data_IF_742924239052
#
_entry.id   IF_742924239052
#
_cell.length_a   1.000
_cell.length_b   1.000
_cell.length_c   1.000
_cell.angle_alpha   90.00
_cell.angle_beta   90.00
_cell.angle_gamma   90.00
#
_symmetry.space_group_name_H-M   'P 1'
#
loop_
_entity.id
_entity.type
_entity.pdbx_description
1 polymer ?
#
# COMPACT_ATOMS: atom_id res chain seq x y z
N UNK A 1 -1.41 -7.81 -13.56
CA UNK A 1 -2.34 -7.63 -12.38
C UNK A 1 -2.63 -6.26 -11.97
N UNK A 2 -4.37 -6.18 -12.09
CA UNK A 2 -4.67 -4.74 -11.22
C UNK A 2 -4.96 -5.81 -9.63
N UNK A 3 -4.17 -5.10 -8.66
CA UNK A 3 -4.13 -5.13 -7.85
C UNK A 3 -4.91 -4.48 -6.66
N UNK A 4 -6.02 -4.56 -5.99
CA UNK A 4 -7.50 -4.35 -5.16
C UNK A 4 -8.32 -3.47 -5.38
N UNK A 5 -9.08 -3.72 -5.85
CA UNK A 5 -10.55 -2.97 -5.81
C UNK A 5 -11.15 -3.30 -4.40
N UNK A 6 -11.18 -1.64 -4.01
CA UNK A 6 -12.02 -0.88 -2.58
C UNK A 6 -13.29 -0.55 -3.07
N UNK A 7 -14.38 -0.57 -2.79
CA UNK A 7 -15.69 -0.17 -3.18
C UNK A 7 -16.61 0.11 -1.95
N UNK A 8 -16.43 1.12 -1.80
CA UNK A 8 -16.90 2.31 -0.87
C UNK A 8 -18.55 2.77 -1.19
N UNK A 9 -19.33 2.99 0.17
CA UNK A 9 -20.71 3.18 -0.33
C UNK A 9 -21.00 4.71 -0.77
N UNK A 10 -20.16 5.73 -0.96
CA UNK A 10 -20.61 6.73 -0.95
C UNK A 10 -20.90 8.02 -2.09
N UNK A 11 -19.87 7.40 -3.29
CA UNK A 11 -19.75 7.32 -3.98
C UNK A 11 -19.59 6.53 -5.12
N UNK A 12 -20.06 6.02 -6.31
CA UNK A 12 -19.30 5.26 -7.20
C UNK A 12 -18.11 5.15 -8.01
N UNK A 13 -17.24 5.51 -7.01
CA UNK A 13 -15.78 5.81 -7.27
C UNK A 13 -15.03 4.73 -7.48
N UNK A 14 -13.81 4.35 -8.44
CA UNK A 14 -13.15 3.38 -8.24
C UNK A 14 -11.71 4.24 -8.07
N UNK A 15 -10.87 3.69 -7.18
CA UNK A 15 -9.35 3.88 -7.22
C UNK A 15 -8.73 2.26 -7.38
N UNK A 16 -7.56 2.47 -8.70
CA UNK A 16 -6.81 1.42 -8.88
C UNK A 16 -5.13 1.53 -8.87
N UNK A 17 -4.73 0.95 -8.53
CA UNK A 17 -2.87 1.04 -8.30
C UNK A 17 -2.30 0.04 -9.93
N UNK A 18 -1.72 0.77 -10.22
CA UNK A 18 -0.46 0.32 -11.43
C UNK A 18 0.82 0.05 -11.19
N UNK A 19 1.14 -0.84 -11.18
CA UNK A 19 3.16 -0.82 -11.16
C UNK A 19 3.44 -0.20 -11.78
N UNK A 20 4.94 -0.36 -11.69
CA UNK A 20 5.84 0.44 -13.01
C UNK A 20 6.08 -1.00 -13.81
N UNK A 21 5.47 -1.93 -13.78
CA UNK A 21 6.75 -3.15 -14.32
C UNK A 21 7.68 -3.27 -15.39
N UNK A 22 8.63 -2.92 -14.17
CA UNK A 22 9.93 -3.31 -14.55
C UNK A 22 10.77 -1.64 -15.61
N UNK A 23 9.67 -0.73 -15.90
CA UNK A 23 9.52 0.64 -16.13
C UNK A 23 10.01 1.94 -15.92
N UNK A 24 10.41 1.60 -14.73
CA UNK A 24 10.75 2.58 -13.52
C UNK A 24 11.08 4.03 -14.11
N UNK A 25 11.66 4.36 -15.14
CA UNK A 25 11.62 5.21 -15.77
C UNK A 25 10.78 6.05 -16.73
N UNK A 26 9.28 5.32 -16.42
CA UNK A 26 8.12 5.86 -17.41
C UNK A 26 7.02 6.25 -16.50
N UNK A 27 7.84 6.06 -15.13
CA UNK A 27 6.61 6.31 -13.91
C UNK A 27 6.28 7.40 -13.51
N UNK A 28 7.84 8.78 -14.19
CA UNK A 28 6.86 10.26 -13.75
C UNK A 28 6.72 10.69 -14.89
N UNK A 29 6.09 10.06 -16.51
CA UNK A 29 5.46 10.23 -16.96
C UNK A 29 3.91 10.27 -17.11
N UNK A 30 3.71 11.51 -16.72
CA UNK A 30 2.14 11.42 -16.47
C UNK A 30 0.92 11.18 -17.95
N UNK A 31 1.95 10.50 -19.39
CA UNK A 31 1.09 10.14 -20.58
C UNK A 31 1.02 8.99 -20.27
N UNK A 32 1.52 8.21 -19.21
CA UNK A 32 1.16 7.13 -19.52
C UNK A 32 0.32 6.33 -17.37
N UNK A 33 0.27 4.95 -17.14
CA UNK A 33 -0.64 4.72 -16.28
C UNK A 33 0.75 4.18 -15.60
N UNK A 34 2.01 3.87 -15.65
CA UNK A 34 2.84 2.67 -15.03
C UNK A 34 3.13 3.80 -13.28
N UNK A 35 3.13 2.96 -12.42
CA UNK A 35 3.36 3.43 -10.99
C UNK A 35 2.75 4.67 -10.82
N UNK A 36 1.10 4.48 -11.24
CA UNK A 36 0.76 5.43 -10.60
C UNK A 36 -0.99 5.06 -9.85
N UNK A 37 -1.87 5.87 -9.78
CA UNK A 37 -2.78 5.82 -9.00
C UNK A 37 -4.03 6.05 -9.66
N UNK A 38 -4.81 5.50 -10.24
CA UNK A 38 -6.02 6.47 -11.26
C UNK A 38 -7.57 6.23 -9.94
N UNK A 39 -8.13 6.83 -10.58
CA UNK A 39 -9.49 7.62 -10.47
C UNK A 39 -10.35 7.88 -10.78
N UNK A 40 -11.76 6.67 -10.71
CA UNK A 40 -12.06 6.91 -12.30
C UNK A 40 -14.12 6.68 -11.28
N UNK A 41 -14.85 7.35 -11.91
CA UNK A 41 -16.51 6.21 -11.79
C UNK A 41 -16.60 5.28 -12.24
N UNK A 42 -17.46 4.62 -12.01
CA UNK A 42 -18.34 3.25 -12.00
C UNK A 42 -18.40 3.22 -13.52
N UNK A 43 -18.97 3.95 -13.93
CA UNK A 43 -19.58 4.17 -15.34
C UNK A 43 -18.07 4.69 -16.32
N UNK A 44 -16.92 4.58 -15.58
CA UNK A 44 -15.41 4.71 -16.66
C UNK A 44 -15.20 5.88 -16.82
N UNK A 45 -16.16 6.95 -16.50
CA UNK A 45 -15.81 8.21 -16.78
C UNK A 45 -14.78 9.04 -15.21
N UNK A 46 -14.37 10.01 -16.13
CA UNK A 46 -13.32 10.76 -15.42
C UNK A 46 -14.04 11.75 -14.51
N UNK A 47 -13.95 11.42 -12.72
CA UNK A 47 -14.15 12.26 -12.13
C UNK A 47 -13.87 13.93 -12.16
N UNK A 48 -14.82 15.01 -11.56
CA UNK A 48 -14.50 16.17 -12.87
C UNK A 48 -13.69 16.79 -11.54
N UNK A 49 -13.69 16.07 -9.91
CA UNK A 49 -12.73 16.56 -8.97
C UNK A 49 -11.38 16.17 -9.40
N UNK A 50 -10.84 15.40 -10.27
CA UNK A 50 -9.27 14.64 -10.63
C UNK A 50 -8.43 15.79 -10.17
N UNK A 51 -7.19 15.74 -10.56
CA UNK A 51 -5.98 16.86 -10.42
C UNK A 51 -6.00 17.07 -12.09
N UNK A 52 -6.09 18.50 -12.00
CA UNK A 52 -5.40 18.75 -12.78
C UNK A 52 -4.59 20.14 -13.02
N UNK A 53 -3.42 20.22 -13.86
CA UNK A 53 -2.24 20.95 -14.02
C UNK A 53 -2.38 21.40 -15.18
N UNK A 54 -2.38 22.87 -14.78
CA UNK A 54 -2.35 23.89 -16.24
C UNK A 54 -0.79 23.69 -17.17
N UNK A 55 0.13 23.56 -16.16
CA UNK A 55 1.70 23.63 -16.32
C UNK A 55 2.03 22.03 -17.35
N UNK A 56 0.74 20.88 -17.36
CA UNK A 56 1.05 19.69 -17.31
C UNK A 56 -0.51 19.30 -18.30
N UNK A 57 -0.34 19.22 -19.72
CA UNK A 57 -1.50 19.58 -20.60
C UNK A 57 -2.11 18.16 -20.82
N UNK A 58 -1.15 17.32 -21.09
CA UNK A 58 -1.06 16.24 -21.07
C UNK A 58 -0.72 14.92 -19.94
N UNK A 59 -1.15 15.33 -19.18
CA UNK A 59 -1.39 14.43 -18.05
C UNK A 59 -2.96 13.90 -17.84
N UNK A 60 -2.65 12.62 -18.18
CA UNK A 60 -4.12 11.60 -18.12
C UNK A 60 -4.81 12.29 -17.28
N UNK A 61 -6.47 12.42 -17.27
CA UNK A 61 -7.06 12.86 -16.59
C UNK A 61 -7.83 11.76 -15.26
N UNK A 62 -7.71 10.41 -15.71
CA UNK A 62 -7.54 9.31 -14.92
C UNK A 62 -6.36 9.28 -13.51
N UNK A 63 -5.36 9.48 -13.86
CA UNK A 63 -4.18 9.65 -13.06
C UNK A 63 -4.28 10.74 -11.45
N UNK A 64 -4.67 9.57 -10.50
CA UNK A 64 -4.84 10.88 -8.82
C UNK A 64 -3.67 10.93 -8.67
N UNK A 65 -2.65 10.03 -8.52
CA UNK A 65 -1.46 10.20 -7.76
C UNK A 65 0.16 9.50 -8.68
N UNK A 66 0.99 10.29 -8.60
CA UNK A 66 2.21 9.31 -9.49
C UNK A 66 3.22 8.59 -8.48
N UNK A 67 4.33 8.46 -8.90
CA UNK A 67 5.62 7.97 -8.38
C UNK A 67 5.52 6.57 -7.02
N UNK A 68 4.42 5.70 -7.81
CA UNK A 68 4.76 4.27 -6.90
C UNK A 68 5.64 3.30 -7.89
N UNK A 69 6.14 2.33 -6.80
CA UNK A 69 6.98 1.49 -7.64
C UNK A 69 5.98 0.31 -7.93
N UNK A 70 5.26 -0.69 -6.55
CA UNK A 70 4.62 -1.70 -6.73
C UNK A 70 3.68 -1.98 -5.13
N UNK A 71 2.58 -1.32 -5.55
CA UNK A 71 1.40 -1.17 -4.71
C UNK A 71 0.86 -2.45 -4.75
N UNK A 72 1.11 -3.24 -3.46
CA UNK A 72 0.86 -3.95 -2.52
C UNK A 72 -0.94 -4.04 -2.22
N UNK A 73 -1.17 -2.66 -1.53
CA UNK A 73 -2.08 -2.84 -0.62
C UNK A 73 -3.19 -1.88 -1.04
N UNK A 74 -3.85 -1.23 -1.11
CA UNK A 74 -4.88 0.07 -0.97
C UNK A 74 -6.17 -0.06 -0.48
N UNK A 75 -6.45 0.72 0.51
CA UNK A 75 -7.42 0.79 1.49
C UNK A 75 -8.33 1.65 1.74
N UNK A 76 -10.01 1.88 1.93
CA UNK A 76 -10.01 3.29 2.85
C UNK A 76 -10.21 3.29 3.91
N UNK A 77 -9.84 4.36 4.77
CA UNK A 77 -10.09 4.60 6.44
C UNK A 77 -11.68 4.50 6.44
N UNK A 78 -12.23 3.78 7.52
CA UNK A 78 -13.42 3.65 7.65
C UNK A 78 -13.71 4.74 8.41
N UNK A 79 -13.14 5.63 8.79
CA UNK A 79 -12.90 6.32 10.45
C UNK A 79 -13.18 7.97 9.57
N UNK A 80 -12.40 8.88 8.22
CA UNK A 80 -12.47 9.68 7.61
C UNK A 80 -12.37 9.62 6.42
N UNK A 81 -12.50 7.91 5.57
CA UNK A 81 -12.39 8.22 4.46
C UNK A 81 -11.14 8.72 3.60
N UNK A 82 -10.26 8.39 3.87
CA UNK A 82 -9.02 8.80 3.64
C UNK A 82 -8.34 7.20 2.98
N UNK A 83 -7.56 7.51 1.83
CA UNK A 83 -7.42 5.81 0.77
C UNK A 83 -5.57 5.99 1.78
N UNK A 84 -5.45 4.68 1.63
CA UNK A 84 -3.76 4.26 2.22
C UNK A 84 -3.59 3.14 1.47
N UNK A 85 -2.14 2.98 1.02
CA UNK A 85 -1.32 2.44 -0.06
C UNK A 85 -0.12 1.70 0.92
N UNK A 86 -0.02 0.76 0.38
CA UNK A 86 1.69 -0.34 0.66
C UNK A 86 2.31 -0.59 -0.45
N UNK A 87 3.50 -0.22 -0.43
CA UNK A 87 4.22 -0.15 -1.72
C UNK A 87 5.73 -1.06 -1.29
N UNK A 88 6.04 -1.81 -2.35
CA UNK A 88 7.31 -2.35 -2.79
C UNK A 88 8.22 -1.54 -3.21
N UNK A 89 9.62 -1.22 -2.17
CA UNK A 89 10.51 -0.93 -2.73
C UNK A 89 11.47 -1.59 -3.52
N UNK A 90 12.57 -1.54 -3.93
CA UNK A 90 13.25 -2.82 -4.39
C UNK A 90 14.15 -3.36 -3.53
N UNK A 91 15.67 -3.25 -3.25
CA UNK A 91 16.11 -4.20 -1.94
C UNK A 91 16.04 -3.10 -1.17
N UNK A 92 14.82 -3.06 -0.41
CA UNK A 92 14.64 -2.17 0.96
C UNK A 92 13.63 -0.89 0.49
N UNK A 93 13.34 -0.18 1.18
CA UNK A 93 12.32 1.18 0.78
C UNK A 93 11.26 1.02 0.64
N UNK A 94 10.75 -0.60 1.05
CA UNK A 94 9.01 -0.74 1.24
C UNK A 94 8.35 0.47 2.12
N UNK A 95 7.48 1.04 1.84
CA UNK A 95 6.97 1.85 2.22
C UNK A 95 4.85 1.99 2.56
N UNK A 96 4.86 2.13 3.54
CA UNK A 96 3.31 3.12 3.36
C UNK A 96 3.03 4.00 3.46
N UNK A 97 1.34 5.29 2.84
CA UNK A 97 1.10 6.05 2.88
C UNK A 97 -0.38 6.83 2.75
N UNK A 98 -0.28 7.86 2.50
CA UNK A 98 -1.56 8.47 2.10
C UNK A 98 -1.53 8.91 0.96
N UNK A 99 -2.94 8.03 0.14
CA UNK A 99 -3.32 8.13 -1.31
C UNK A 99 -4.15 9.79 -1.19
N UNK A 100 -3.11 10.97 -2.07
CA UNK A 100 -3.21 12.22 -1.57
C UNK A 100 -3.41 12.89 -3.24
N UNK A 101 -4.37 13.35 -3.78
CA UNK A 101 -4.48 14.01 -5.32
C UNK A 101 -3.51 14.83 -5.45
N UNK A 102 -3.23 14.72 -6.52
CA UNK A 102 -1.83 15.27 -7.65
C UNK A 102 -1.01 14.92 -7.23
N UNK A 103 -0.42 14.50 -5.80
CA UNK A 103 0.67 14.68 -5.57
C UNK A 103 1.34 13.25 -6.20
N UNK A 104 2.88 13.10 -5.51
CA UNK A 104 3.97 11.89 -6.04
C UNK A 104 4.81 11.85 -4.91
N UNK A 105 4.68 10.52 -5.18
CA UNK A 105 5.72 9.53 -3.92
C UNK A 105 7.20 9.60 -4.76
N UNK A 106 7.50 9.58 -5.78
CA UNK A 106 8.84 9.96 -6.11
C UNK A 106 9.88 8.41 -6.97
N UNK A 107 9.03 7.55 -6.79
CA UNK A 107 9.80 6.85 -8.09
C UNK A 107 9.84 6.88 -9.36
N UNK A 108 11.47 6.37 -9.56
CA UNK A 108 12.74 6.13 -8.75
C UNK A 108 13.77 7.12 -8.15
N UNK A 109 12.95 8.40 -8.72
CA UNK A 109 13.96 9.46 -8.03
C UNK A 109 14.15 9.25 -6.97
N UNK A 110 13.39 8.86 -6.17
CA UNK A 110 13.59 8.35 -4.54
C UNK A 110 13.75 6.93 -4.13
N UNK A 111 14.50 6.60 -3.45
CA UNK A 111 14.75 5.22 -3.39
C UNK A 111 14.28 4.23 -1.42
N UNK A 112 13.23 5.52 -0.89
CA UNK A 112 13.05 5.41 0.77
C UNK A 112 14.30 4.72 1.46
N UNK A 113 15.31 4.78 1.20
CA UNK A 113 16.73 4.04 1.89
C UNK A 113 17.15 2.94 1.29
N UNK A 114 16.53 2.61 0.15
CA UNK A 114 16.71 1.09 -0.20
C UNK A 114 17.43 1.39 -1.81
N UNK A 115 18.41 0.00 -2.17
CA UNK A 115 18.73 0.46 -3.09
C UNK A 115 18.43 -0.69 -4.50
N UNK A 116 19.06 -0.72 -5.85
CA UNK A 116 18.33 -1.61 -6.59
C UNK A 116 19.19 -3.18 -6.09
N UNK A 117 18.83 -4.16 -6.85
CA UNK A 117 19.01 -5.10 -6.18
C UNK A 117 20.69 -5.80 -6.57
N UNK A 118 21.48 -4.83 -7.53
CA UNK A 118 22.67 -4.74 -8.13
C UNK A 118 23.57 -4.00 -6.17
N UNK A 119 22.86 -3.54 -5.69
CA UNK A 119 23.62 -2.87 -4.47
C UNK A 119 23.48 -1.16 -4.83
N UNK A 120 23.45 -0.82 -6.19
CA UNK A 120 23.50 0.28 -6.83
C UNK A 120 22.77 1.35 -5.83
N UNK A 121 22.85 2.68 -5.60
CA UNK A 121 21.66 4.04 -4.93
C UNK A 121 20.64 3.94 -6.14
N UNK A 122 19.45 4.11 -5.46
CA UNK A 122 18.17 4.62 -6.25
C UNK A 122 17.60 6.31 -6.07
N UNK A 123 18.61 7.04 -5.03
CA UNK A 123 18.12 8.00 -4.81
C UNK A 123 18.47 8.38 -3.55
N UNK A 124 18.01 9.68 -2.87
CA UNK A 124 17.65 9.71 -1.85
C UNK A 124 16.44 8.95 -0.95
N UNK A 125 16.76 9.13 0.14
CA UNK A 125 15.42 8.55 1.08
C UNK A 125 14.24 9.48 0.49
N UNK A 126 14.35 10.65 0.96
CA UNK A 126 13.45 11.71 0.81
C UNK A 126 13.64 12.76 0.17
N UNK A 127 12.47 13.80 0.15
CA UNK A 127 13.58 14.99 -0.63
C UNK A 127 12.01 16.01 -1.12
N UNK A 128 12.16 17.12 -0.25
CA UNK A 128 11.12 18.39 -0.87
C UNK A 128 10.54 17.88 -2.19
N UNK A 129 9.03 18.58 -2.40
CA UNK A 129 8.57 18.46 -3.83
C UNK A 129 7.77 16.65 -3.60
N UNK A 130 7.93 16.23 -2.66
CA UNK A 130 7.47 14.77 -3.04
C UNK A 130 6.55 14.58 -2.34
N UNK A 131 6.22 13.23 -1.86
CA UNK A 131 4.97 13.18 -0.88
C UNK A 131 5.92 12.23 -0.20
N UNK A 132 5.36 12.61 1.32
CA UNK A 132 6.19 11.88 2.16
C UNK A 132 5.19 10.10 2.64
N UNK A 133 6.28 9.11 2.62
CA UNK A 133 5.43 8.47 3.61
C UNK A 133 5.36 8.61 4.83
N UNK A 134 4.22 7.49 5.27
CA UNK A 134 3.85 7.31 6.94
C UNK A 134 5.08 6.31 7.39
N UNK A 135 5.55 5.62 6.85
CA UNK A 135 6.50 4.32 7.62
C UNK A 135 6.86 4.06 6.51
N UNK A 136 8.35 3.34 6.57
CA UNK A 136 8.90 2.98 5.20
C UNK A 136 10.21 2.12 5.90
N UNK A 137 10.62 0.63 5.36
CA UNK A 137 11.58 -0.49 6.12
C UNK A 137 12.50 -0.66 5.30
N UNK A 138 13.54 -0.38 5.66
CA UNK A 138 14.89 -0.87 5.04
C UNK A 138 15.52 -2.21 6.24
N UNK A 139 15.76 -3.33 6.11
CA UNK A 139 15.93 -3.68 4.40
C UNK A 139 13.88 -3.93 4.34
N UNK A 140 13.71 -3.97 3.15
CA UNK A 140 12.39 -4.75 2.82
C UNK A 140 12.02 -6.34 3.67
N UNK A 141 10.73 -5.26 4.59
CA UNK A 141 9.75 -6.44 4.31
C UNK A 141 8.54 -7.33 3.65
N UNK A 142 8.68 -7.42 2.26
CA UNK A 142 8.04 -7.32 1.17
C UNK A 142 6.37 -7.27 1.20
N UNK A 143 5.71 -6.18 1.98
CA UNK A 143 4.54 -5.22 2.26
C UNK A 143 3.67 -6.02 1.21
N UNK A 144 2.39 -6.53 1.50
CA UNK A 144 1.49 -7.14 0.86
C UNK A 144 0.24 -5.85 1.56
N UNK A 145 -0.76 -6.67 1.33
CA UNK A 145 -2.25 -5.91 1.78
C UNK A 145 -2.02 -4.79 2.75
N UNK A 146 -2.52 -4.24 3.01
CA UNK A 146 -3.27 -2.36 4.29
C UNK A 146 -4.85 -2.98 4.47
N UNK A 147 -5.11 -2.78 5.40
CA UNK A 147 -6.36 -2.18 6.24
C UNK A 147 -6.03 -1.37 7.10
N UNK A 148 -6.94 -0.64 7.66
CA UNK A 148 -7.12 0.06 8.85
C UNK A 148 -8.20 -0.44 9.66
N UNK A 149 -7.51 -1.12 10.71
CA UNK A 149 -8.87 -1.91 11.38
C UNK A 149 -10.04 -0.66 11.96
N UNK A 150 -11.28 -1.46 12.47
CA UNK A 150 -12.60 -0.72 12.94
C UNK A 150 -12.97 -2.48 13.40
N UNK A 151 -13.18 -2.28 14.42
CA UNK A 151 -14.04 -3.59 14.70
C UNK A 151 -13.88 -3.69 16.38
N UNK A 152 -14.93 -4.54 16.91
CA UNK A 152 -15.27 -4.66 19.03
C UNK A 152 -13.77 -5.88 19.45
N UNK A 153 -13.32 -6.77 18.14
CA UNK A 153 -12.38 -7.63 18.75
C UNK A 153 -11.52 -7.64 19.08
N UNK A 154 -10.53 -6.70 18.62
CA UNK A 154 -9.29 -6.06 18.79
C UNK A 154 -9.68 -4.30 18.61
N UNK A 155 -10.45 -4.04 19.41
CA UNK A 155 -10.91 -2.49 20.02
C UNK A 155 -9.63 -1.28 20.07
N UNK A 156 -8.71 -2.30 20.66
CA UNK A 156 -7.27 -1.09 21.26
C UNK A 156 -6.34 -0.82 19.72
N UNK A 157 -7.14 -1.34 18.93
CA UNK A 157 -6.29 -1.72 17.02
C UNK A 157 -7.10 -0.63 16.08
N UNK A 158 -8.06 0.00 17.02
CA UNK A 158 -8.91 0.98 16.12
C UNK A 158 -8.38 2.06 15.54
N UNK A 159 -8.36 2.21 14.35
CA UNK A 159 -7.73 3.25 13.62
C UNK A 159 -5.80 2.90 13.22
N UNK A 160 -5.59 1.81 14.08
CA UNK A 160 -4.08 1.46 13.56
C UNK A 160 -4.35 1.15 11.97
N UNK A 161 -2.88 0.77 11.21
CA UNK A 161 -2.87 0.30 9.98
C UNK A 161 -2.57 -0.98 10.32
N UNK A 162 -3.04 -2.03 9.73
CA UNK A 162 -2.59 -3.55 9.53
C UNK A 162 -2.10 -3.95 8.46
N UNK A 163 -0.76 -4.10 8.41
CA UNK A 163 0.01 -4.50 7.12
C UNK A 163 0.73 -5.51 6.99
N UNK A 164 0.23 -6.77 6.01
CA UNK A 164 0.70 -7.76 6.00
C UNK A 164 2.06 -7.86 5.12
N UNK A 165 2.95 -8.47 5.22
CA UNK A 165 4.31 -8.95 5.17
C UNK A 165 4.45 -10.39 4.47
N UNK A 166 5.23 -10.77 3.14
CA UNK A 166 5.80 -11.22 2.44
C UNK A 166 6.96 -12.22 3.00
N UNK A 167 7.61 -11.17 2.78
CA UNK A 167 9.40 -11.59 2.95
C UNK A 167 9.54 -11.46 4.79
N UNK A 168 9.15 -11.00 5.65
CA UNK A 168 8.86 -10.55 6.74
C UNK A 168 7.99 -11.81 7.87
N UNK A 169 7.38 -12.01 6.75
CA UNK A 169 6.19 -13.51 7.26
C UNK A 169 5.45 -12.98 8.39
N UNK A 170 4.64 -11.84 8.57
CA UNK A 170 4.25 -11.08 9.92
C UNK A 170 3.07 -10.07 9.34
N UNK A 171 2.28 -9.84 10.54
CA UNK A 171 1.55 -8.80 10.78
C UNK A 171 2.43 -7.40 11.53
N UNK A 172 2.27 -6.59 11.01
CA UNK A 172 2.49 -5.16 11.36
C UNK A 172 1.29 -4.45 11.90
N UNK A 173 1.31 -3.82 12.95
CA UNK A 173 0.28 -3.25 14.16
C UNK A 173 1.01 -1.78 13.87
N UNK A 174 0.52 -0.95 12.85
CA UNK A 174 1.30 0.43 13.17
C UNK A 174 0.12 1.73 13.88
N UNK A 175 0.50 2.09 14.62
CA UNK A 175 -0.05 3.54 15.70
C UNK A 175 0.52 5.07 14.72
N UNK A 176 -0.32 5.24 13.78
CA UNK A 176 0.31 6.22 12.98
C UNK A 176 -0.51 7.74 13.03
N UNK A 177 -1.43 7.83 14.46
CA UNK A 177 -2.50 9.12 14.66
C UNK A 177 -1.74 10.14 15.20
N UNK A 178 -0.34 9.56 15.82
CA UNK A 178 0.90 11.20 16.07
C UNK A 178 1.91 10.46 14.99
N UNK A 179 2.35 11.42 14.00
CA UNK A 179 3.10 10.81 12.26
C UNK A 179 4.34 11.38 12.84
N UNK A 180 4.61 12.32 14.42
CA UNK A 180 5.79 12.64 15.16
C UNK A 180 6.45 11.73 16.13
N UNK A 181 5.60 10.37 16.28
CA UNK A 181 5.79 9.57 17.31
C UNK A 181 4.87 8.32 16.64
N UNK A 182 5.59 7.66 15.61
CA UNK A 182 5.29 6.48 14.89
C UNK A 182 5.22 5.07 15.81
N UNK A 183 4.18 4.53 16.41
CA UNK A 183 4.59 3.13 16.63
C UNK A 183 4.26 1.49 16.32
N UNK A 184 5.13 0.93 16.25
CA UNK A 184 5.23 -0.45 15.30
C UNK A 184 5.17 -1.52 16.34
N UNK A 185 3.98 -2.56 16.08
CA UNK A 185 4.57 -3.72 17.11
C UNK A 185 4.08 -4.68 15.71
N UNK A 186 4.73 -6.34 15.91
CA UNK A 186 4.90 -7.05 15.16
C UNK A 186 4.20 -8.29 15.78
N UNK A 187 3.12 -8.49 14.94
CA UNK A 187 2.45 -10.07 15.05
C UNK A 187 2.93 -11.28 14.06
N UNK A 188 2.82 -12.51 14.96
CA UNK A 188 2.90 -13.80 14.05
C UNK A 188 4.20 -13.96 13.40
N UNK A 189 5.63 -13.28 13.25
CA UNK A 189 6.61 -13.33 13.08
C UNK A 189 7.04 -14.93 13.12
N UNK A 190 7.12 -14.92 11.55
CA UNK A 190 7.97 -16.52 10.94
C UNK A 190 6.80 -17.88 11.64
N UNK A 191 5.33 -17.37 12.12
CA UNK A 191 4.27 -18.62 12.38
C UNK A 191 3.38 -18.51 11.22
N UNK A 192 3.06 -17.28 10.45
CA UNK A 192 2.59 -17.96 9.17
C UNK A 192 3.28 -17.36 8.36
N UNK A 193 3.41 -18.28 7.14
CA UNK A 193 3.87 -18.12 6.46
C UNK A 193 3.87 -16.98 5.32
N UNK A 194 3.70 -16.95 3.88
CA UNK A 194 3.52 -15.37 3.52
C UNK A 194 2.30 -14.88 3.58
N UNK A 195 2.20 -13.94 3.89
CA UNK A 195 0.92 -13.43 4.16
C UNK A 195 0.49 -12.54 3.27
N UNK A 196 -0.45 -12.84 2.12
CA UNK A 196 -0.71 -12.06 0.89
C UNK A 196 -2.11 -11.16 0.98
N UNK A 197 -3.14 -11.24 1.69
CA UNK A 197 -3.89 -11.03 2.00
C UNK A 197 -4.10 -10.38 3.49
N UNK A 198 -4.87 -9.59 4.03
CA UNK A 198 -5.88 -9.49 5.35
C UNK A 198 -7.19 -8.62 5.36
N UNK A 199 -8.14 -9.05 5.77
CA UNK A 199 -9.71 -8.85 5.88
C UNK A 199 -9.88 -8.69 7.28
N UNK A 200 -10.78 -7.43 7.59
CA UNK A 200 -11.59 -7.27 8.55
C UNK A 200 -13.00 -7.63 8.60
N UNK A 201 -13.57 -8.62 9.30
CA UNK A 201 -14.94 -9.15 9.27
C UNK A 201 -15.96 -7.44 9.62
N UNK A 202 -16.54 -6.65 8.73
CA UNK A 202 -17.26 -5.37 9.33
C UNK A 202 -18.29 -5.64 10.36
N UNK A 203 -18.93 -7.05 10.06
CA UNK A 203 -19.71 -7.25 11.98
C UNK A 203 -19.13 -7.28 13.26
N UNK A 204 -18.14 -8.56 12.95
CA UNK A 204 -17.38 -9.31 14.34
C UNK A 204 -15.98 -8.40 14.66
N UNK A 205 -15.72 -7.95 13.51
CA UNK A 205 -14.06 -7.11 13.57
C UNK A 205 -12.88 -8.14 13.68
N UNK A 206 -13.36 -9.88 13.93
CA UNK A 206 -12.32 -10.62 13.19
C UNK A 206 -11.72 -10.19 12.15
N UNK A 207 -10.41 -11.17 12.38
CA UNK A 207 -9.27 -10.67 11.29
C UNK A 207 -9.29 -12.03 10.26
N UNK A 208 -9.64 -11.87 8.96
CA UNK A 208 -9.23 -13.02 8.45
C UNK A 208 -7.82 -12.78 7.26
N UNK A 209 -6.74 -14.02 7.01
CA UNK A 209 -5.57 -14.11 6.15
C UNK A 209 -5.83 -14.70 5.02
N UNK A 210 -4.71 -14.18 4.45
CA UNK A 210 -4.31 -15.27 3.28
C UNK A 210 -3.08 -15.32 3.09
N UNK A 211 -2.53 -17.06 3.27
CA UNK A 211 -0.55 -16.66 3.41
C UNK A 211 -0.90 -17.83 1.80
N UNK A 212 -0.08 -17.55 1.21
CA UNK A 212 0.84 -18.81 0.34
C UNK A 212 2.28 -18.87 1.01
N UNK A 213 2.15 -20.48 0.20
CA UNK A 213 3.48 -20.81 0.22
C UNK A 213 4.95 -20.63 -0.25
N UNK A 214 6.10 -20.28 0.45
CA UNK A 214 7.16 -19.96 0.03
C UNK A 214 7.85 -20.95 -0.64
N UNK A 215 7.71 -21.37 -2.03
CA UNK A 215 8.67 -22.43 -2.50
C UNK A 215 10.27 -22.18 -2.00
N UNK A 216 10.76 -23.55 -1.39
CA UNK A 216 11.52 -23.77 -1.10
C UNK A 216 12.43 -23.65 0.34
N UNK A 217 11.62 -23.16 1.05
CA UNK A 217 11.93 -23.27 2.91
C UNK A 217 11.07 -23.94 3.74
N UNK A 218 11.01 -24.38 4.54
CA UNK A 218 10.41 -25.26 4.86
C UNK A 218 8.94 -24.02 6.11
N UNK A 219 7.68 -23.96 5.17
CA UNK A 219 7.15 -23.65 5.40
C UNK A 219 5.59 -24.65 5.59
N UNK A 220 4.28 -24.54 5.81
CA UNK A 220 3.35 -25.15 6.33
C UNK A 220 3.27 -25.41 4.23
N UNK A 221 3.08 -26.63 4.68
CA UNK A 221 2.74 -27.87 3.43
C UNK A 221 1.57 -26.81 2.04
N UNK A 222 0.80 -25.90 2.68
CA UNK A 222 -0.23 -25.56 1.97
C UNK A 222 -0.68 -24.18 1.77
N UNK A 223 -1.28 -23.12 1.02
CA UNK A 223 -1.78 -22.31 1.05
C UNK A 223 -2.67 -22.06 2.09
N UNK A 224 -2.91 -21.05 2.83
CA UNK A 224 -4.10 -20.73 4.20
C UNK A 224 -4.81 -19.86 4.24
N UNK A 225 -6.21 -20.15 4.75
CA UNK A 225 -7.16 -18.99 5.20
C UNK A 225 -7.09 -19.05 6.40
N UNK A 226 -6.97 -18.05 7.36
CA UNK A 226 -6.26 -18.25 8.73
C UNK A 226 -7.51 -17.40 9.58
N UNK A 227 -7.83 -17.11 10.47
CA UNK A 227 -9.21 -16.61 11.07
C UNK A 227 -8.11 -16.39 12.59
N UNK A 228 -7.81 -14.57 12.90
CA UNK A 228 -7.72 -14.11 13.66
C UNK A 228 -8.60 -14.00 14.75
N UNK A 229 -8.71 -14.11 16.11
CA UNK A 229 -10.06 -14.24 17.54
C UNK A 229 -9.02 -13.64 18.41
N UNK A 230 -10.20 -13.06 19.54
CA UNK A 230 -9.73 -13.39 20.98
C UNK A 230 -9.80 -14.72 21.42
N UNK A 231 -9.42 -15.08 22.67
CA UNK A 231 -9.63 -15.84 23.57
C UNK A 231 -10.41 -15.59 24.59
#
# INVERSE_FOLDING_TARGET
EIYTLSLHDALPILFASVGERGLGGLVQDSKNHLGSIIRINLDGKIPKDNPKFIDKPDWLPEIYQLGVRNNQGLTVSPFDGKIYTSNHGAKGGDWFGEVKKGENYGWPILGWGGTNYDGSTIGPKWKPGFTKAIQYWVPSIGVSAITIYKGKEFSEWNGKALITSLRNQSLKVINFKNLLDIKEETIFKDKIDRIRDIQVHPINGKIYFLSEKYYGEKGPEEDGLWLMEKK
#
